data_IF_264233905810
#
_entry.id   IF_264233905810
#
_cell.length_a   1.000
_cell.length_b   1.000
_cell.length_c   1.000
_cell.angle_alpha   90.00
_cell.angle_beta   90.00
_cell.angle_gamma   90.00
#
_symmetry.space_group_name_H-M   'P 1'
#
loop_
_entity.id
_entity.type
_entity.pdbx_description
1 polymer ?
#
# COMPACT_ATOMS: atom_id res chain seq x y z
N UNK A 1 -37.64 -15.72 0.95
CA UNK A 1 -37.42 -16.47 -0.17
C UNK A 1 -36.65 -16.41 -0.72
N UNK A 2 -35.35 -17.01 -1.46
CA UNK A 2 -34.67 -17.04 -2.14
C UNK A 2 -35.07 -17.35 -3.86
N UNK A 3 -35.18 -16.23 -4.83
CA UNK A 3 -35.85 -16.17 -6.08
C UNK A 3 -35.22 -17.47 -6.87
N UNK A 4 -35.55 -18.36 -6.64
CA UNK A 4 -35.35 -19.98 -7.27
C UNK A 4 -35.48 -19.48 -9.17
N UNK A 5 -35.21 -19.24 -10.19
CA UNK A 5 -35.67 -19.58 -11.43
C UNK A 5 -35.47 -20.54 -11.88
N UNK A 6 -36.81 -21.44 -12.02
CA UNK A 6 -36.84 -22.64 -12.63
C UNK A 6 -37.04 -23.12 -14.09
N UNK A 7 -36.16 -23.23 -15.24
CA UNK A 7 -36.42 -23.60 -16.05
C UNK A 7 -36.40 -24.83 -16.53
N UNK A 8 -37.71 -24.76 -17.21
CA UNK A 8 -37.92 -26.38 -17.54
C UNK A 8 -37.58 -27.21 -18.70
N UNK A 9 -36.60 -28.08 -19.29
CA UNK A 9 -36.17 -28.94 -20.05
C UNK A 9 -36.86 -29.13 -21.42
N UNK A 10 -36.83 -27.14 -22.07
CA UNK A 10 -37.24 -27.96 -23.77
C UNK A 10 -37.34 -26.74 -24.41
N UNK A 11 -35.44 -26.32 -24.68
CA UNK A 11 -35.01 -25.34 -25.68
C UNK A 11 -33.71 -26.15 -26.05
N UNK A 12 -34.07 -26.83 -27.57
CA UNK A 12 -32.51 -27.23 -27.95
C UNK A 12 -31.29 -25.97 -27.94
N UNK A 13 -30.06 -26.83 -28.30
CA UNK A 13 -29.15 -25.56 -27.93
C UNK A 13 -29.37 -24.78 -28.99
N UNK A 14 -29.39 -23.31 -28.45
CA UNK A 14 -29.44 -22.35 -29.47
C UNK A 14 -28.02 -21.33 -28.69
N UNK A 15 -26.94 -21.00 -28.92
CA UNK A 15 -26.09 -20.07 -28.30
C UNK A 15 -25.73 -19.55 -27.28
N UNK A 16 -25.19 -20.84 -26.51
CA UNK A 16 -24.51 -20.55 -25.50
C UNK A 16 -22.98 -19.66 -25.93
N UNK A 17 -23.00 -18.39 -26.55
CA UNK A 17 -22.24 -17.48 -27.21
C UNK A 17 -22.17 -16.02 -26.66
N UNK A 18 -23.40 -15.60 -25.91
CA UNK A 18 -23.00 -14.04 -25.81
C UNK A 18 -23.49 -13.44 -24.23
N UNK A 19 -23.41 -14.82 -23.51
CA UNK A 19 -23.31 -14.14 -22.10
C UNK A 19 -22.54 -14.66 -21.03
N UNK A 20 -21.15 -13.77 -21.33
CA UNK A 20 -20.51 -13.65 -20.06
C UNK A 20 -20.91 -14.27 -18.53
N UNK A 21 -21.62 -14.95 -18.24
CA UNK A 21 -21.38 -15.51 -16.35
C UNK A 21 -20.22 -15.93 -15.77
N UNK A 22 -20.05 -15.33 -14.82
CA UNK A 22 -19.14 -15.31 -13.88
C UNK A 22 -19.33 -16.77 -13.07
N UNK A 23 -18.23 -17.84 -12.46
CA UNK A 23 -18.03 -18.80 -11.63
C UNK A 23 -19.51 -19.43 -11.34
N UNK A 24 -18.93 -20.85 -11.69
CA UNK A 24 -20.17 -22.08 -11.89
C UNK A 24 -19.20 -23.02 -10.53
N UNK A 25 -20.56 -23.53 -9.26
CA UNK A 25 -20.21 -24.25 -8.54
C UNK A 25 -21.18 -25.48 -9.09
N UNK A 26 -20.39 -26.35 -9.19
CA UNK A 26 -21.74 -28.02 -9.27
C UNK A 26 -22.13 -28.75 -7.98
N UNK A 27 -23.11 -29.11 -7.74
CA UNK A 27 -23.74 -29.80 -6.74
C UNK A 27 -24.38 -30.79 -7.69
N UNK A 28 -24.07 -32.46 -7.48
CA UNK A 28 -25.01 -33.37 -8.20
C UNK A 28 -25.61 -33.88 -7.23
N UNK A 29 -27.42 -33.54 -7.25
CA UNK A 29 -28.39 -34.06 -6.78
C UNK A 29 -29.89 -33.52 -7.54
N UNK A 30 -30.31 -34.81 -8.17
CA UNK A 30 -31.81 -34.84 -8.51
C UNK A 30 -31.69 -33.24 -9.86
N UNK A 31 -31.42 -33.65 -11.17
CA UNK A 31 -31.27 -33.13 -11.97
C UNK A 31 -31.68 -31.50 -12.03
N UNK A 32 -31.52 -30.52 -11.11
CA UNK A 32 -32.14 -29.38 -10.58
C UNK A 32 -30.81 -28.44 -10.84
N UNK A 33 -30.65 -27.60 -11.86
CA UNK A 33 -29.34 -26.63 -12.18
C UNK A 33 -29.81 -25.43 -11.19
N UNK A 34 -29.09 -25.08 -9.93
CA UNK A 34 -29.59 -24.35 -9.56
C UNK A 34 -28.78 -23.30 -9.44
N UNK A 35 -29.21 -22.17 -10.26
CA UNK A 35 -28.54 -20.80 -10.87
C UNK A 35 -28.46 -19.58 -9.23
N UNK A 36 -27.22 -19.97 -8.60
CA UNK A 36 -27.07 -18.70 -7.50
C UNK A 36 -26.56 -17.32 -8.88
N UNK A 37 -27.43 -16.81 -9.17
CA UNK A 37 -26.94 -15.19 -9.30
C UNK A 37 -26.88 -14.61 -8.24
N UNK A 38 -25.25 -14.01 -8.26
CA UNK A 38 -24.53 -13.14 -7.44
C UNK A 38 -25.50 -11.88 -7.60
N UNK A 39 -25.94 -11.87 -6.65
CA UNK A 39 -26.83 -10.37 -6.72
C UNK A 39 -26.27 -9.44 -6.84
N UNK A 40 -26.40 -8.87 -8.20
CA UNK A 40 -25.35 -7.47 -8.36
C UNK A 40 -25.53 -6.30 -7.77
N UNK A 41 -26.24 -6.11 -6.88
CA UNK A 41 -26.68 -5.24 -5.49
C UNK A 41 -26.62 -5.73 -4.10
N UNK A 42 -26.07 -6.68 -3.91
CA UNK A 42 -25.32 -7.26 -2.74
C UNK A 42 -24.00 -5.65 -2.80
N UNK A 43 -24.34 -5.22 -0.96
CA UNK A 43 -23.33 -4.58 -0.81
C UNK A 43 -22.38 -5.51 -0.39
N UNK A 44 -21.06 -5.09 -0.93
CA UNK A 44 -20.01 -5.20 -0.40
C UNK A 44 -19.13 -5.20 0.44
N UNK A 45 -19.49 -5.29 1.65
CA UNK A 45 -19.33 -4.66 3.37
C UNK A 45 -17.66 -5.11 3.22
N UNK A 46 -16.70 -4.52 4.62
CA UNK A 46 -15.84 -4.68 5.00
C UNK A 46 -16.01 -6.11 5.25
N UNK A 47 -15.46 -7.37 4.69
CA UNK A 47 -15.64 -8.45 5.31
C UNK A 47 -14.17 -9.34 5.23
N UNK A 48 -13.98 -9.88 6.75
CA UNK A 48 -13.10 -10.86 7.40
C UNK A 48 -13.40 -12.44 6.44
N UNK A 49 -12.47 -13.02 5.92
CA UNK A 49 -12.52 -14.46 5.75
C UNK A 49 -11.32 -15.24 6.62
N UNK A 50 -12.05 -16.18 7.74
CA UNK A 50 -11.02 -17.08 8.63
C UNK A 50 -10.20 -18.06 8.09
N UNK A 51 -9.24 -17.91 7.93
CA UNK A 51 -8.48 -19.25 7.28
C UNK A 51 -7.97 -20.62 8.87
N UNK A 52 -8.23 -20.24 9.34
CA UNK A 52 -8.33 -20.72 10.55
C UNK A 52 -8.87 -20.27 11.73
N UNK A 53 -9.06 -21.35 12.96
CA UNK A 53 -9.65 -20.89 14.00
C UNK A 53 -9.56 -19.50 14.58
N UNK A 54 -9.90 -18.78 15.13
CA UNK A 54 -9.76 -17.55 15.25
C UNK A 54 -10.88 -16.52 16.56
N UNK A 55 -10.23 -15.42 17.02
CA UNK A 55 -11.25 -14.41 17.33
C UNK A 55 -10.50 -12.98 16.81
N UNK A 56 -11.82 -12.01 16.54
CA UNK A 56 -11.43 -10.94 15.64
C UNK A 56 -11.83 -9.93 16.69
N UNK A 57 -10.73 -8.67 17.17
CA UNK A 57 -11.29 -7.90 18.09
C UNK A 57 -11.14 -6.71 17.53
N UNK A 58 -12.05 -6.04 17.36
CA UNK A 58 -12.22 -4.56 17.64
C UNK A 58 -11.81 -3.64 18.21
N UNK A 59 -10.83 -3.01 18.77
CA UNK A 59 -10.84 -1.56 19.68
C UNK A 59 -10.87 -0.62 19.31
N UNK A 60 -12.17 -0.03 19.42
CA UNK A 60 -12.76 1.61 19.07
C UNK A 60 -12.35 2.62 19.85
N UNK A 61 -11.97 3.68 19.10
CA UNK A 61 -11.49 4.78 19.62
C UNK A 61 -12.70 5.37 19.87
N UNK A 62 -12.90 6.35 21.10
CA UNK A 62 -13.89 7.03 21.48
C UNK A 62 -14.89 6.59 21.64
N UNK A 63 -16.26 6.70 20.86
CA UNK A 63 -17.78 6.14 21.15
C UNK A 63 -17.69 5.56 20.45
N UNK A 64 -16.90 5.07 19.37
CA UNK A 64 -16.92 4.39 17.69
C UNK A 64 -17.23 3.07 18.36
N UNK A 65 -18.66 2.38 17.06
CA UNK A 65 -19.29 1.41 17.60
C UNK A 65 -19.39 0.87 16.34
N UNK A 66 -18.92 -0.64 16.06
CA UNK A 66 -19.07 -1.39 14.73
C UNK A 66 -20.50 -2.47 15.27
N UNK A 67 -20.54 -3.13 13.88
CA UNK A 67 -21.96 -3.96 14.33
C UNK A 67 -21.17 -4.89 13.13
N UNK A 68 -21.25 -6.55 13.83
CA UNK A 68 -20.92 -7.51 12.65
C UNK A 68 -21.94 -8.06 12.08
N UNK A 69 -22.18 -9.19 10.99
CA UNK A 69 -22.74 -9.91 10.54
C UNK A 69 -22.01 -11.73 10.09
N UNK A 70 -22.44 -12.54 10.40
CA UNK A 70 -22.01 -14.28 10.54
C UNK A 70 -22.89 -14.73 9.28
N UNK A 71 -23.83 -14.03 9.04
CA UNK A 71 -25.13 -14.25 8.09
C UNK A 71 -25.06 -13.63 6.46
N UNK A 72 -24.00 -13.59 6.08
CA UNK A 72 -23.85 -12.83 5.01
C UNK A 72 -24.58 -11.25 4.87
N UNK A 73 -24.92 -10.30 6.01
CA UNK A 73 -25.98 -9.44 6.28
C UNK A 73 -27.10 -9.40 6.12
N UNK A 74 -27.95 -10.59 6.49
CA UNK A 74 -29.13 -10.81 6.83
C UNK A 74 -29.25 -10.42 8.99
N UNK A 75 -28.89 -10.70 9.45
CA UNK A 75 -28.43 -10.34 10.86
C UNK A 75 -27.06 -9.49 11.12
N UNK A 76 -27.81 -8.08 12.09
CA UNK A 76 -26.24 -7.95 12.10
C UNK A 76 -26.31 -7.35 14.24
N UNK A 77 -25.03 -7.47 14.66
CA UNK A 77 -25.20 -7.60 16.25
C UNK A 77 -24.13 -6.48 16.03
N UNK A 78 -24.05 -5.86 17.27
CA UNK A 78 -23.32 -4.84 17.78
C UNK A 78 -22.29 -5.23 18.70
N UNK A 79 -21.17 -5.44 17.97
CA UNK A 79 -19.68 -5.18 18.35
C UNK A 79 -19.35 -4.70 19.76
N UNK A 80 -20.08 -5.38 20.83
CA UNK A 80 -19.91 -5.35 22.51
C UNK A 80 -18.27 -5.53 22.40
N UNK A 81 -17.78 -5.44 23.67
CA UNK A 81 -16.24 -5.94 24.44
C UNK A 81 -16.59 -7.90 24.21
N UNK A 82 -17.77 -8.58 23.92
CA UNK A 82 -17.39 -9.96 23.26
C UNK A 82 -16.68 -10.26 21.69
N UNK A 83 -15.79 -10.87 21.68
CA UNK A 83 -14.88 -11.11 20.37
C UNK A 83 -15.40 -11.94 19.73
N UNK A 84 -16.12 -11.91 18.38
CA UNK A 84 -16.55 -13.35 17.88
C UNK A 84 -15.04 -14.14 17.39
N UNK A 85 -15.65 -15.28 18.15
CA UNK A 85 -14.86 -17.15 17.84
C UNK A 85 -15.73 -17.30 16.77
N UNK A 86 -14.61 -17.34 15.26
CA UNK A 86 -15.09 -17.66 13.84
C UNK A 86 -14.02 -18.50 13.55
N UNK A 87 -14.87 -20.04 13.62
CA UNK A 87 -14.42 -21.10 12.32
C UNK A 87 -13.44 -20.80 11.48
N UNK A 88 -12.56 -21.62 10.83
CA UNK A 88 -11.70 -21.71 9.59
C UNK A 88 -12.84 -21.49 8.65
N UNK A 89 -12.71 -20.73 7.55
CA UNK A 89 -13.69 -21.06 6.23
C UNK A 89 -14.79 -20.08 6.31
N UNK A 90 -15.42 -19.70 7.27
CA UNK A 90 -16.29 -18.79 7.77
C UNK A 90 -15.94 -16.84 7.09
N UNK A 91 -17.12 -16.77 7.28
CA UNK A 91 -16.71 -15.33 7.05
C UNK A 91 -17.52 -14.10 7.98
N UNK A 92 -16.81 -13.24 7.98
CA UNK A 92 -17.56 -12.20 9.42
C UNK A 92 -17.31 -10.59 8.60
N UNK A 93 -19.17 -9.62 8.52
CA UNK A 93 -19.07 -8.66 7.67
C UNK A 93 -19.01 -7.77 8.93
N UNK A 94 -18.54 -6.81 8.51
CA UNK A 94 -18.34 -5.29 9.15
C UNK A 94 -19.07 -3.86 8.74
N UNK A 95 -19.72 -3.06 9.31
CA UNK A 95 -20.48 -1.81 9.16
C UNK A 95 -20.34 -1.10 10.30
N UNK A 96 -19.90 0.10 10.39
CA UNK A 96 -20.55 1.56 11.69
C UNK A 96 -20.54 2.73 11.01
N UNK A 97 -20.97 3.77 11.46
CA UNK A 97 -20.93 4.96 11.01
C UNK A 97 -20.20 5.62 12.13
N UNK A 98 -18.89 5.38 12.05
CA UNK A 98 -17.78 5.80 12.68
C UNK A 98 -17.06 7.22 12.01
N UNK A 99 -16.66 8.00 12.72
CA UNK A 99 -16.29 9.20 13.26
C UNK A 99 -14.87 9.18 13.38
N UNK A 100 -13.60 9.42 12.79
CA UNK A 100 -12.40 10.12 12.95
C UNK A 100 -12.43 10.99 14.12
N UNK A 101 -11.20 10.80 14.93
CA UNK A 101 -10.93 12.51 15.76
C UNK A 101 -10.17 13.04 14.74
N UNK A 102 -10.44 13.90 14.68
CA UNK A 102 -9.75 15.37 13.96
C UNK A 102 -8.51 15.95 14.25
N UNK A 103 -8.76 16.05 15.52
CA UNK A 103 -7.43 16.85 16.52
C UNK A 103 -6.31 15.86 17.30
N UNK A 104 -7.14 14.34 16.72
CA UNK A 104 -5.99 13.41 17.52
C UNK A 104 -5.69 11.97 16.76
N UNK A 105 -4.75 11.47 16.46
CA UNK A 105 -3.99 10.74 15.55
C UNK A 105 -4.56 9.23 16.35
N UNK A 106 -6.29 9.31 16.57
CA UNK A 106 -6.77 7.73 16.61
C UNK A 106 -7.47 8.04 15.74
N UNK A 107 -7.47 7.21 15.03
CA UNK A 107 -8.70 6.68 13.91
C UNK A 107 -10.12 6.01 14.30
N UNK A 108 -10.47 5.25 13.72
CA UNK A 108 -11.98 4.83 14.05
C UNK A 108 -11.64 3.50 15.22
N UNK A 109 -10.29 3.23 15.13
CA UNK A 109 -10.32 2.14 16.23
C UNK A 109 -9.06 1.20 15.45
N UNK A 110 -9.20 0.38 15.90
CA UNK A 110 -8.06 -0.91 15.67
C UNK A 110 -8.30 -2.64 15.35
N UNK A 111 -8.70 -3.23 14.45
CA UNK A 111 -8.21 -4.67 14.52
C UNK A 111 -6.77 -5.36 15.17
N UNK A 112 -8.00 -6.10 14.86
CA UNK A 112 -6.79 -7.82 15.93
C UNK A 112 -7.23 -9.21 15.40
N UNK A 113 -6.66 -10.17 14.96
CA UNK A 113 -6.97 -11.45 15.14
C UNK A 113 -5.93 -12.37 15.96
N UNK A 114 -6.47 -13.23 16.85
CA UNK A 114 -5.79 -14.74 17.13
C UNK A 114 -5.30 -15.59 16.35
N UNK A 115 -6.03 -15.72 14.40
CA UNK A 115 -6.35 -16.65 13.79
C UNK A 115 -5.95 -15.95 12.25
N UNK A 116 -5.21 -16.63 11.76
CA UNK A 116 -5.17 -16.04 10.12
C UNK A 116 -6.39 -15.95 9.34
N UNK A 117 -6.47 -14.54 8.59
CA UNK A 117 -7.56 -14.31 7.72
C UNK A 117 -6.97 -13.22 6.51
N UNK A 118 -8.20 -13.61 5.54
CA UNK A 118 -7.92 -12.55 4.34
C UNK A 118 -9.05 -11.54 4.43
N UNK A 119 -9.06 -9.72 3.80
CA UNK A 119 -9.58 -9.19 3.84
C UNK A 119 -10.36 -9.17 2.70
N UNK A 120 -11.50 -8.75 2.56
CA UNK A 120 -12.31 -8.15 1.38
C UNK A 120 -13.81 -7.50 1.59
N UNK A 121 -13.70 -6.86 0.16
CA UNK A 121 -14.41 -5.70 0.36
C UNK A 121 -14.69 -4.48 0.30
N UNK A 122 -15.51 -3.48 0.78
CA UNK A 122 -15.61 -1.80 0.76
C UNK A 122 -15.28 -1.87 2.31
N UNK A 123 -14.01 -0.74 2.14
CA UNK A 123 -13.78 -0.48 3.87
C UNK A 123 -14.88 0.94 4.11
N UNK A 124 -15.61 1.42 2.39
CA UNK A 124 -16.20 2.67 3.49
C UNK A 124 -17.90 2.11 4.74
N UNK A 125 -18.21 0.77 4.53
CA UNK A 125 -18.53 0.22 5.57
C UNK A 125 -18.78 0.65 6.60
N UNK A 126 -17.12 1.14 7.15
CA UNK A 126 -17.08 1.45 8.28
C UNK A 126 -17.39 2.59 8.91
N UNK A 127 -17.51 3.26 8.09
CA UNK A 127 -17.72 5.19 8.48
C UNK A 127 -19.25 5.14 7.62
N UNK A 128 -19.77 4.51 7.08
CA UNK A 128 -21.03 5.12 6.18
C UNK A 128 -22.66 4.05 6.59
N UNK A 129 -22.27 3.30 7.06
CA UNK A 129 -23.18 1.98 7.56
C UNK A 129 -23.81 1.36 6.59
N UNK A 130 -24.71 1.45 6.11
CA UNK A 130 -25.64 0.58 4.88
C UNK A 130 -25.38 1.62 3.46
N UNK A 131 -24.70 2.78 3.67
CA UNK A 131 -24.29 4.16 2.40
C UNK A 131 -23.39 4.44 1.97
N UNK A 132 -23.18 2.84 2.11
CA UNK A 132 -21.39 3.32 1.65
C UNK A 132 -21.15 2.73 0.12
N UNK A 133 -21.93 2.37 -0.31
CA UNK A 133 -22.10 2.27 -1.34
C UNK A 133 -21.65 3.84 -2.55
N UNK A 134 -21.06 3.44 -3.43
CA UNK A 134 -20.66 4.96 -4.32
C UNK A 134 -19.82 5.80 -3.51
N UNK A 135 -19.52 5.81 -2.08
CA UNK A 135 -18.45 6.47 -1.33
C UNK A 135 -16.97 6.68 -1.92
N UNK A 136 -16.56 7.59 -2.49
CA UNK A 136 -15.29 7.83 -3.03
C UNK A 136 -14.53 8.63 -2.44
N UNK A 137 -15.07 9.53 -1.39
CA UNK A 137 -14.57 10.87 -0.84
C UNK A 137 -13.90 10.38 0.68
N UNK A 138 -13.15 11.28 1.30
CA UNK A 138 -12.32 11.38 2.78
C UNK A 138 -12.75 12.28 3.12
N UNK A 139 -13.39 13.68 2.03
CA UNK A 139 -13.02 14.89 2.76
C UNK A 139 -13.46 14.77 4.19
N UNK A 140 -12.43 15.58 5.16
CA UNK A 140 -13.32 16.45 6.27
C UNK A 140 -13.10 15.19 7.00
N UNK A 141 -12.44 13.73 6.86
CA UNK A 141 -12.01 12.99 7.49
C UNK A 141 -10.37 12.23 7.77
N UNK A 142 -10.41 13.54 8.40
CA UNK A 142 -8.67 13.18 8.92
C UNK A 142 -8.89 12.12 10.20
N UNK A 143 -7.34 11.40 9.49
CA UNK A 143 -6.96 9.90 10.00
C UNK A 143 -8.73 8.91 10.48
N UNK A 144 -9.20 8.68 9.01
CA UNK A 144 -10.49 7.79 8.90
C UNK A 144 -10.25 6.18 8.82
N UNK A 145 -8.89 6.13 8.73
CA UNK A 145 -8.74 4.54 8.79
C UNK A 145 -6.83 4.36 9.46
N UNK A 146 -6.67 5.59 10.18
CA UNK A 146 -5.09 5.56 10.93
C UNK A 146 -5.43 4.20 11.61
N UNK A 147 -3.86 3.42 11.19
CA UNK A 147 -3.43 2.45 11.87
C UNK A 147 -4.25 1.37 12.83
N UNK A 148 -5.79 1.27 11.32
CA UNK A 148 -7.10 0.41 11.46
C UNK A 148 -6.27 -1.31 11.81
N UNK A 149 -5.32 -1.72 10.54
CA UNK A 149 -4.99 -3.12 10.84
C UNK A 149 -3.31 -3.02 11.53
N UNK A 150 -3.11 -1.80 12.04
CA UNK A 150 -1.79 -1.80 12.68
C UNK A 150 -1.48 -2.73 13.62
N UNK A 151 -0.35 -3.83 13.35
CA UNK A 151 0.13 -4.59 14.11
C UNK A 151 -0.71 -5.92 13.71
N UNK A 152 -1.63 -6.19 12.83
CA UNK A 152 -2.14 -7.24 12.65
C UNK A 152 -1.41 -8.15 11.98
N UNK A 153 -0.30 -8.89 12.52
CA UNK A 153 0.07 -9.83 11.91
C UNK A 153 -0.15 -11.79 11.93
N UNK A 154 -1.63 -11.15 11.88
CA UNK A 154 -2.67 -12.48 11.50
C UNK A 154 -3.58 -12.04 9.93
N UNK A 155 -3.16 -10.98 9.45
CA UNK A 155 -4.09 -10.85 8.09
C UNK A 155 -2.69 -10.94 7.14
N UNK A 156 -3.08 -12.06 6.50
CA UNK A 156 -2.50 -12.83 5.22
C UNK A 156 -2.61 -12.27 3.70
N UNK A 157 -3.88 -11.96 3.19
CA UNK A 157 -3.98 -10.65 1.89
C UNK A 157 -5.31 -9.96 2.14
N UNK A 158 -4.99 -8.54 1.57
CA UNK A 158 -5.76 -7.68 1.01
C UNK A 158 -6.21 -7.13 -0.01
N UNK A 159 -5.77 -7.95 -0.95
CA UNK A 159 -6.24 -8.12 -2.29
C UNK A 159 -7.72 -7.76 -3.07
N UNK A 160 -7.88 -8.16 -2.04
CA UNK A 160 -9.64 -8.14 -2.49
C UNK A 160 -10.23 -6.66 -1.81
N UNK A 161 -9.65 -6.44 -1.14
CA UNK A 161 -9.67 -5.12 -0.04
C UNK A 161 -10.30 -3.77 -1.09
N UNK A 162 -11.38 -3.19 -0.98
CA UNK A 162 -11.69 -2.01 -1.68
C UNK A 162 -11.31 -0.90 -0.85
N UNK A 163 -10.08 -0.48 -0.98
CA UNK A 163 -9.98 1.24 -0.68
C UNK A 163 -10.78 2.44 -2.13
N UNK A 164 -11.94 2.43 -2.18
CA UNK A 164 -12.35 3.33 -3.07
C UNK A 164 -12.31 4.66 -3.11
N UNK A 165 -11.57 5.33 -2.26
CA UNK A 165 -11.36 6.73 -2.13
C UNK A 165 -10.44 7.37 -3.28
N UNK A 166 -10.74 8.30 -3.70
CA UNK A 166 -9.90 9.41 -4.89
C UNK A 166 -9.64 10.73 -4.44
N UNK A 167 -10.56 10.93 -3.68
CA UNK A 167 -10.67 12.21 -2.96
C UNK A 167 -10.32 12.15 -1.38
N UNK A 168 -8.51 12.40 -0.94
CA UNK A 168 -8.18 11.79 -0.06
C UNK A 168 -8.36 12.87 1.25
N UNK A 169 -8.52 12.75 3.01
CA UNK A 169 -7.84 13.82 3.71
C UNK A 169 -6.66 13.54 4.03
N UNK A 170 -5.88 14.11 5.02
CA UNK A 170 -4.75 14.28 5.97
C UNK A 170 -4.52 12.51 6.50
N UNK A 171 -3.72 12.39 6.86
CA UNK A 171 -3.64 10.85 7.27
C UNK A 171 -4.63 9.96 7.16
N UNK A 172 -5.58 9.96 6.06
CA UNK A 172 -6.58 8.84 6.20
C UNK A 172 -6.36 7.55 5.98
N UNK A 173 -5.38 7.10 5.90
CA UNK A 173 -4.70 5.81 5.72
C UNK A 173 -3.26 5.40 6.31
N UNK A 174 -2.88 6.64 7.21
CA UNK A 174 -1.60 6.10 7.81
C UNK A 174 -1.40 4.98 8.45
N UNK A 175 -0.29 4.87 8.71
CA UNK A 175 0.03 3.08 9.23
C UNK A 175 -0.88 2.06 8.84
N UNK A 176 -1.87 2.10 8.21
CA UNK A 176 -2.97 1.31 8.56
C UNK A 176 -2.98 0.14 8.75
N UNK A 177 -1.47 -0.56 7.89
CA UNK A 177 -1.46 -1.84 7.60
C UNK A 177 0.08 -2.34 8.33
N UNK A 178 0.84 -0.88 9.15
CA UNK A 178 1.89 -1.01 9.72
C UNK A 178 2.15 -2.81 10.43
N UNK A 179 3.39 -3.22 10.36
CA UNK A 179 3.50 -4.30 10.92
C UNK A 179 2.67 -5.50 11.06
N UNK A 180 1.79 -5.79 9.81
CA UNK A 180 0.86 -6.99 9.36
C UNK A 180 2.12 -7.82 8.98
N UNK A 181 2.80 -8.23 9.31
CA UNK A 181 3.68 -9.26 9.34
C UNK A 181 3.87 -10.19 8.39
N UNK A 182 2.84 -10.83 8.57
CA UNK A 182 2.36 -12.06 7.76
C UNK A 182 1.28 -11.26 6.70
N UNK A 183 1.05 -10.22 6.03
CA UNK A 183 0.38 -9.26 4.41
C UNK A 183 1.35 -10.06 3.54
N UNK A 184 0.96 -10.89 2.44
CA UNK A 184 1.48 -11.48 1.44
C UNK A 184 1.33 -10.42 0.02
N UNK A 185 0.05 -9.61 -0.01
CA UNK A 185 -0.79 -9.25 -0.96
C UNK A 185 -1.46 -7.87 -0.74
N UNK A 186 -1.30 -7.00 -0.92
CA UNK A 186 -1.61 -4.80 -0.49
C UNK A 186 -3.23 -5.19 -1.44
N UNK A 187 -3.82 -4.17 -1.02
CA UNK A 187 -5.05 -3.83 -1.81
C UNK A 187 -4.79 -2.69 -2.57
N UNK A 188 -5.38 -2.22 -3.67
CA UNK A 188 -5.45 -1.52 -4.54
C UNK A 188 -5.50 0.04 -4.36
N UNK A 189 -4.83 0.77 -4.71
CA UNK A 189 -4.77 2.52 -4.21
C UNK A 189 -5.30 3.72 -5.40
N UNK A 190 -6.53 3.65 -5.60
CA UNK A 190 -6.83 4.46 -6.80
C UNK A 190 -6.64 5.78 -7.13
N UNK A 191 -5.88 6.44 -6.02
CA UNK A 191 -6.03 8.14 -5.77
C UNK A 191 -4.70 8.12 -6.65
N UNK A 192 -5.24 9.74 -7.81
CA UNK A 192 -4.06 10.03 -8.31
C UNK A 192 -3.60 11.27 -8.06
N UNK A 193 -4.19 11.85 -6.60
CA UNK A 193 -3.84 12.77 -5.56
C UNK A 193 -3.66 12.78 -4.43
N UNK A 194 -2.29 12.96 -3.62
CA UNK A 194 -2.49 12.47 -2.21
C UNK A 194 -2.27 13.78 -1.43
N UNK A 195 -2.83 13.88 -0.16
CA UNK A 195 -2.87 15.06 0.63
C UNK A 195 -2.05 14.16 1.90
N UNK A 196 -1.72 15.25 2.45
CA UNK A 196 -0.45 15.26 3.12
C UNK A 196 -0.67 13.93 4.25
N UNK A 197 0.82 13.02 4.57
CA UNK A 197 0.92 12.07 5.12
C UNK A 197 -0.18 10.96 4.53
N UNK A 198 -0.78 10.77 3.61
CA UNK A 198 -2.05 9.74 4.13
C UNK A 198 -1.66 8.64 3.92
N UNK A 199 -0.56 8.15 3.06
CA UNK A 199 -0.04 7.13 2.77
C UNK A 199 1.48 6.84 3.62
N UNK A 200 1.33 7.33 5.13
CA UNK A 200 2.44 7.14 5.49
C UNK A 200 2.82 5.96 6.22
N UNK A 201 3.97 5.13 6.51
CA UNK A 201 3.99 4.20 6.83
C UNK A 201 3.18 3.15 6.20
N UNK A 202 2.09 3.07 5.48
CA UNK A 202 0.88 2.52 5.80
C UNK A 202 1.47 1.08 5.39
N UNK A 203 2.54 0.36 4.78
CA UNK A 203 2.83 -1.06 4.58
C UNK A 203 4.37 -1.00 5.91
N UNK A 204 4.63 -0.30 6.47
CA UNK A 204 6.09 0.02 7.22
C UNK A 204 6.04 -1.70 7.89
N UNK A 205 6.85 -2.90 8.01
CA UNK A 205 6.94 -3.92 8.48
C UNK A 205 6.24 -5.14 7.87
N UNK A 206 5.80 -4.54 6.87
CA UNK A 206 4.90 -5.61 6.62
C UNK A 206 6.20 -6.93 5.48
N UNK A 207 6.68 -7.60 6.28
CA UNK A 207 7.90 -8.72 6.28
C UNK A 207 7.50 -9.57 5.18
N UNK A 208 6.40 -10.22 5.08
CA UNK A 208 6.00 -10.91 4.25
C UNK A 208 5.44 -10.50 2.54
N UNK A 209 5.45 -9.39 2.47
CA UNK A 209 4.55 -8.57 1.20
C UNK A 209 5.82 -8.31 0.17
N UNK A 210 5.68 -9.32 -0.77
CA UNK A 210 6.87 -9.76 -2.24
C UNK A 210 6.28 -8.45 -3.28
N UNK A 211 5.32 -7.75 -3.45
CA UNK A 211 4.92 -7.00 -4.79
C UNK A 211 4.28 -5.91 -3.97
N UNK A 212 4.64 -4.62 -4.03
CA UNK A 212 4.08 -3.19 -3.86
C UNK A 212 2.67 -3.08 -4.62
N UNK A 213 1.60 -2.09 -4.24
CA UNK A 213 0.55 -2.60 -4.88
C UNK A 213 0.82 -0.95 -5.53
N UNK A 214 -0.11 -0.76 -6.51
CA UNK A 214 0.54 0.35 -7.72
C UNK A 214 0.08 1.73 -7.13
N UNK A 215 0.91 2.43 -7.55
CA UNK A 215 1.11 4.34 -6.54
C UNK A 215 1.19 5.06 -7.94
N UNK A 216 -0.06 5.57 -8.45
CA UNK A 216 -0.81 6.12 -9.63
C UNK A 216 -0.37 7.35 -9.50
N UNK A 217 -0.52 8.30 -8.16
CA UNK A 217 -0.31 9.18 -7.58
C UNK A 217 0.44 10.42 -8.57
N UNK A 218 0.61 11.14 -9.20
CA UNK A 218 1.27 12.24 -10.05
C UNK A 218 1.37 13.56 -9.18
N UNK A 219 0.23 13.54 -8.20
CA UNK A 219 0.71 15.01 -7.14
C UNK A 219 0.53 14.74 -5.92
N UNK A 220 1.81 15.43 -5.54
CA UNK A 220 2.07 14.67 -3.93
C UNK A 220 2.09 15.86 -3.22
N UNK A 221 1.69 15.75 -2.27
CA UNK A 221 1.67 16.40 -0.30
C UNK A 221 2.62 15.90 0.27
N UNK A 222 3.04 16.63 0.96
CA UNK A 222 4.07 16.58 2.51
C UNK A 222 3.79 14.87 2.48
N UNK A 223 5.00 14.31 3.09
CA UNK A 223 5.30 13.19 3.31
C UNK A 223 4.44 11.96 2.73
N UNK A 224 3.90 12.19 1.68
CA UNK A 224 2.61 11.13 1.47
C UNK A 224 2.51 9.96 1.37
N UNK A 225 4.24 9.52 1.06
CA UNK A 225 4.93 7.65 0.91
C UNK A 225 5.89 7.53 1.95
N UNK A 226 5.94 8.85 2.85
CA UNK A 226 7.21 8.55 4.18
C UNK A 226 7.11 7.32 4.85
N UNK A 227 8.17 6.41 4.42
CA UNK A 227 8.36 5.01 5.25
C UNK A 227 7.42 4.25 4.62
N UNK A 228 6.57 4.36 3.37
CA UNK A 228 5.56 3.33 3.00
C UNK A 228 5.68 2.20 2.88
N UNK A 229 6.85 1.94 2.49
CA UNK A 229 7.58 0.22 2.60
C UNK A 229 8.72 0.15 3.44
N UNK A 230 8.74 0.72 4.28
CA UNK A 230 10.08 0.47 5.46
C UNK A 230 10.21 -0.75 5.78
N UNK A 231 11.26 -1.20 5.89
CA UNK A 231 11.35 -2.74 6.80
C UNK A 231 10.41 -4.16 5.72
N UNK A 232 9.96 -3.92 5.03
CA UNK A 232 9.68 -4.67 3.63
C UNK A 232 10.37 -5.64 3.31
N UNK A 233 10.95 -6.66 3.87
CA UNK A 233 12.58 -7.24 3.96
C UNK A 233 12.24 -8.38 2.59
N UNK A 234 11.21 -8.70 2.45
CA UNK A 234 10.71 -9.75 1.06
C UNK A 234 10.57 -9.22 -0.17
N UNK A 235 9.93 -7.78 -0.18
CA UNK A 235 9.62 -6.77 -1.65
C UNK A 235 10.92 -7.21 -2.14
N UNK A 236 10.13 -7.27 -3.31
CA UNK A 236 11.24 -8.14 -4.60
C UNK A 236 10.60 -7.26 -5.56
N UNK A 237 8.90 -7.23 -6.32
CA UNK A 237 8.84 -5.96 -6.80
C UNK A 237 7.95 -4.99 -6.83
N UNK A 238 8.24 -4.00 -7.41
CA UNK A 238 7.52 -2.74 -7.43
C UNK A 238 7.18 -2.41 -8.58
N UNK A 239 6.88 -1.11 -8.90
CA UNK A 239 5.94 -0.83 -10.21
C UNK A 239 7.22 0.11 -10.64
N UNK A 240 7.19 -0.24 -12.40
CA UNK A 240 8.47 0.27 -12.76
C UNK A 240 8.84 2.34 -12.78
N UNK A 241 7.85 2.49 -12.46
CA UNK A 241 8.09 4.60 -12.15
C UNK A 241 6.95 4.49 -11.21
N UNK A 242 7.96 5.49 -10.98
CA UNK A 242 7.41 6.63 -9.31
C UNK A 242 6.92 7.58 -10.05
N UNK A 243 5.30 8.12 -10.95
CA UNK A 243 4.91 8.83 -11.54
C UNK A 243 5.06 10.38 -11.52
N UNK A 244 5.30 10.72 -10.44
CA UNK A 244 5.51 12.45 -10.09
C UNK A 244 6.60 13.06 -10.94
N UNK A 245 6.63 13.56 -11.64
CA UNK A 245 7.93 14.88 -12.02
C UNK A 245 8.01 15.66 -11.30
N UNK A 246 7.20 16.28 -10.05
CA UNK A 246 7.56 17.01 -8.92
C UNK A 246 7.26 16.72 -7.64
N UNK A 247 8.08 17.02 -7.03
CA UNK A 247 8.12 16.33 -5.52
C UNK A 247 7.71 17.36 -3.93
N UNK A 248 6.94 17.33 -3.24
CA UNK A 248 6.85 17.25 -2.00
C UNK A 248 7.80 17.00 -1.09
N UNK A 249 7.92 17.88 -0.07
CA UNK A 249 8.42 17.60 1.20
C UNK A 249 9.02 16.23 1.37
N UNK A 250 9.66 15.41 2.24
CA UNK A 250 9.11 14.12 2.65
C UNK A 250 8.64 13.36 1.88
N UNK A 251 8.20 13.22 0.62
CA UNK A 251 6.94 12.40 0.44
C UNK A 251 7.23 10.81 -0.26
N UNK A 252 8.96 10.46 -0.62
CA UNK A 252 9.34 9.39 -0.51
C UNK A 252 10.54 9.26 0.18
N UNK A 253 10.51 10.29 1.89
CA UNK A 253 11.09 10.03 2.67
C UNK A 253 11.53 8.37 3.12
N UNK A 254 12.66 7.37 3.42
CA UNK A 254 12.95 6.23 3.54
C UNK A 254 11.80 5.20 3.25
N UNK A 255 11.15 5.49 1.67
CA UNK A 255 10.23 5.02 1.23
C UNK A 255 10.11 3.54 1.49
N UNK A 256 11.57 3.30 1.12
CA UNK A 256 12.50 1.25 0.87
C UNK A 256 13.20 1.32 1.56
N UNK A 257 13.65 1.92 3.05
CA UNK A 257 14.55 1.67 3.85
C UNK A 257 14.81 -0.04 4.32
N UNK A 258 15.26 -0.71 4.41
CA UNK A 258 15.29 -1.98 5.04
C UNK A 258 14.50 -2.71 3.77
N UNK A 259 14.26 -2.73 2.72
CA UNK A 259 13.69 -3.78 1.74
C UNK A 259 15.29 -4.49 1.19
N UNK A 260 15.87 -5.38 2.17
CA UNK A 260 17.01 -5.90 1.87
C UNK A 260 16.58 -7.02 0.13
N UNK A 261 15.53 -7.22 -0.08
CA UNK A 261 15.07 -7.92 -1.06
C UNK A 261 15.20 -7.33 -2.33
N UNK A 262 15.03 -5.84 -2.50
CA UNK A 262 14.74 -5.17 -3.86
C UNK A 262 15.29 -5.53 -4.50
N UNK A 263 15.60 -5.59 -5.78
CA UNK A 263 17.05 -6.37 -6.65
C UNK A 263 16.61 -5.07 -7.96
N UNK A 264 15.72 -4.27 -8.10
CA UNK A 264 15.58 -3.12 -9.26
C UNK A 264 14.25 -2.22 -8.35
N UNK A 265 14.98 -0.67 -8.18
CA UNK A 265 14.10 0.54 -8.15
C UNK A 265 13.26 0.55 -9.38
N UNK A 266 12.40 1.47 -8.77
CA UNK A 266 11.66 2.06 -9.79
C UNK A 266 12.30 3.29 -10.03
N UNK A 267 11.87 3.57 -11.18
CA UNK A 267 12.30 5.01 -12.20
C UNK A 267 11.81 6.23 -11.27
N UNK A 268 12.64 7.09 -11.70
CA UNK A 268 12.09 8.64 -10.59
C UNK A 268 12.63 9.62 -11.31
N UNK A 269 10.93 10.05 -12.27
CA UNK A 269 11.00 10.66 -13.60
C UNK A 269 11.20 12.63 -12.71
N UNK A 270 11.31 12.91 -11.56
CA UNK A 270 10.93 14.35 -10.93
C UNK A 270 12.23 15.10 -11.24
N UNK A 271 12.24 16.10 -11.89
CA UNK A 271 13.27 16.63 -12.07
C UNK A 271 13.17 17.77 -10.97
N UNK A 272 12.10 18.30 -10.70
CA UNK A 272 12.04 18.99 -9.61
C UNK A 272 11.96 18.72 -8.18
N UNK A 273 13.07 19.29 -7.30
CA UNK A 273 13.35 18.40 -5.76
C UNK A 273 12.62 19.39 -5.43
N UNK A 274 12.64 19.07 -3.86
CA UNK A 274 12.26 19.53 -2.55
C UNK A 274 12.75 18.81 -1.40
N UNK A 275 12.87 19.83 -0.24
CA UNK A 275 13.70 19.17 1.07
C UNK A 275 13.54 17.88 1.55
N UNK A 276 14.30 16.53 1.69
CA UNK A 276 14.35 15.75 2.01
C UNK A 276 13.25 14.44 1.52
N UNK A 277 13.09 14.85 -0.02
CA UNK A 277 12.36 14.49 -0.69
C UNK A 277 12.30 12.68 -1.04
N UNK A 278 13.72 12.74 -0.89
CA UNK A 278 14.55 10.63 -1.14
C UNK A 278 15.02 10.73 -0.04
N UNK A 279 15.36 11.20 0.68
CA UNK A 279 16.19 10.75 2.69
C UNK A 279 15.99 9.61 2.77
N UNK A 280 17.25 9.09 3.02
CA UNK A 280 17.24 7.12 3.06
C UNK A 280 16.20 6.64 2.42
N UNK A 281 15.43 6.75 0.91
CA UNK A 281 14.95 6.40 0.36
C UNK A 281 15.44 4.62 -0.23
N UNK A 282 16.59 4.20 -0.15
CA UNK A 282 17.02 2.77 -0.03
C UNK A 282 17.98 2.08 0.88
N UNK A 283 17.93 3.16 1.77
CA UNK A 283 18.21 2.76 2.80
C UNK A 283 19.16 1.33 3.23
N UNK A 284 20.16 0.31 3.49
CA UNK A 284 19.75 -1.06 3.55
C UNK A 284 19.13 -1.64 2.36
N UNK A 285 19.26 -1.65 1.39
CA UNK A 285 18.39 -2.32 0.24
C UNK A 285 19.55 -3.05 -0.19
N UNK A 286 20.21 -3.82 0.88
CA UNK A 286 21.38 -4.53 -0.01
C UNK A 286 21.23 -5.39 -0.96
N UNK A 287 20.18 -6.42 -1.67
CA UNK A 287 20.13 -6.65 -3.05
C UNK A 287 19.78 -5.56 -3.93
N UNK A 288 19.86 -4.08 -3.73
CA UNK A 288 19.84 -3.21 -5.08
C UNK A 288 21.53 -3.60 -5.61
N UNK A 289 21.70 -3.51 -6.84
CA UNK A 289 22.80 -3.31 -7.67
C UNK A 289 23.42 -2.16 -8.81
N UNK A 290 22.21 -1.84 -9.17
CA UNK A 290 21.49 -0.50 -9.93
C UNK A 290 20.52 0.91 -9.24
N UNK A 291 21.30 1.92 -9.51
CA UNK A 291 20.55 2.70 -8.48
C UNK A 291 19.61 3.44 -9.64
N UNK A 292 18.56 3.84 -9.50
CA UNK A 292 17.42 4.62 -10.34
C UNK A 292 18.33 5.66 -11.21
N UNK A 293 17.70 5.89 -12.13
CA UNK A 293 18.56 7.28 -12.50
C UNK A 293 18.15 8.80 -11.55
N UNK A 294 18.81 9.39 -11.40
CA UNK A 294 18.44 10.45 -11.01
C UNK A 294 18.84 11.85 -11.87
N UNK A 295 17.64 12.19 -12.65
CA UNK A 295 17.57 13.30 -13.15
C UNK A 295 17.40 14.62 -13.02
N UNK A 296 17.33 14.83 -11.70
CA UNK A 296 17.61 16.04 -11.14
C UNK A 296 18.85 17.17 -11.53
N UNK A 297 19.12 18.35 -12.18
CA UNK A 297 19.82 18.73 -12.14
C UNK A 297 20.48 19.73 -10.69
N UNK A 298 19.22 20.29 -9.78
CA UNK A 298 19.82 21.09 -8.92
C UNK A 298 19.06 20.12 -7.57
N UNK A 299 20.25 20.11 -6.54
CA UNK A 299 19.83 19.27 -5.49
C UNK A 299 19.71 20.09 -4.29
N UNK A 300 18.28 19.85 -3.42
CA UNK A 300 17.40 20.39 -2.71
C UNK A 300 18.02 20.04 -1.27
N UNK A 301 17.71 20.70 0.23
CA UNK A 301 18.38 19.79 1.47
C UNK A 301 18.69 18.86 1.40
N UNK A 302 19.48 18.36 1.80
CA UNK A 302 19.24 16.63 2.78
C UNK A 302 18.52 15.59 1.55
N UNK A 303 18.05 16.08 0.05
CA UNK A 303 17.15 15.33 -0.43
C UNK A 303 17.97 13.62 -0.58
N UNK A 304 19.23 13.66 -0.86
CA UNK A 304 20.13 12.72 -0.99
C UNK A 304 20.78 11.78 0.01
N UNK A 305 20.57 12.68 0.89
CA UNK A 305 20.73 12.29 2.52
C UNK A 305 20.98 10.84 2.77
N UNK A 306 22.12 9.68 2.84
CA UNK A 306 21.80 8.34 3.29
C UNK A 306 21.01 8.05 2.14
N UNK A 307 20.79 8.29 0.45
CA UNK A 307 19.70 7.84 -0.40
C UNK A 307 19.83 6.27 -0.22
N UNK A 308 21.58 5.77 -0.46
CA UNK A 308 21.92 4.51 -0.71
C UNK A 308 22.78 3.73 0.68
N UNK A 309 22.62 4.32 1.27
CA UNK A 309 23.78 3.86 2.85
C UNK A 309 23.61 2.52 3.19
N UNK A 310 24.44 1.66 2.93
CA UNK A 310 24.46 0.50 3.48
C UNK A 310 23.61 -0.62 2.05
N UNK A 311 23.61 -0.02 1.34
CA UNK A 311 23.39 -0.54 -0.04
C UNK A 311 24.21 -1.51 -0.58
N UNK A 312 24.98 -2.70 -0.29
CA UNK A 312 26.09 -3.38 -0.45
C UNK A 312 26.24 -3.49 -1.50
N UNK A 313 25.87 -3.97 -2.14
CA UNK A 313 25.28 -4.48 -3.61
C UNK A 313 25.50 -3.48 -4.98
N UNK A 314 25.10 -2.47 -4.51
CA UNK A 314 24.94 -1.31 -5.45
C UNK A 314 26.48 -0.79 -6.09
N UNK A 315 26.56 -1.03 -7.35
CA UNK A 315 27.79 -0.44 -8.27
C UNK A 315 27.77 0.33 -9.42
N UNK A 316 26.06 0.83 -9.66
CA UNK A 316 26.14 1.99 -10.92
C UNK A 316 25.16 2.73 -10.47
N UNK A 317 25.52 3.96 -10.53
CA UNK A 317 24.85 5.33 -10.32
C UNK A 317 24.94 5.92 -11.42
N UNK A 318 23.62 6.83 -12.07
CA UNK A 318 23.30 7.94 -12.64
C UNK A 318 22.98 9.06 -12.56
N UNK A 319 23.51 10.20 -12.28
CA UNK A 319 23.26 10.88 -11.73
C UNK A 319 23.55 12.53 -12.37
N UNK A 320 22.69 13.01 -12.62
CA UNK A 320 22.70 14.22 -13.38
C UNK A 320 22.83 15.75 -12.98
N UNK A 321 22.85 15.37 -11.56
CA UNK A 321 22.83 16.55 -10.64
C UNK A 321 24.22 17.85 -11.43
N UNK A 322 24.24 18.88 -11.50
CA UNK A 322 24.99 20.16 -11.53
C UNK A 322 25.25 20.41 -10.95
N UNK A 323 24.36 21.28 -9.74
CA UNK A 323 24.56 21.80 -8.50
C UNK A 323 24.12 20.92 -7.39
N UNK A 324 25.19 20.52 -6.56
CA UNK A 324 25.16 19.96 -5.39
C UNK A 324 25.82 21.11 -4.33
N UNK A 325 25.49 22.39 -4.25
CA UNK A 325 25.48 23.38 -3.39
C UNK A 325 24.95 23.55 -2.28
N UNK A 326 23.67 22.70 -2.23
CA UNK A 326 22.77 22.43 -1.14
C UNK A 326 23.22 22.27 0.25
N UNK A 327 23.36 22.56 1.51
CA UNK A 327 23.25 22.00 2.33
C UNK A 327 23.35 20.57 3.16
N UNK A 328 24.05 19.54 3.09
CA UNK A 328 24.05 18.37 3.19
C UNK A 328 23.32 17.40 2.16
N UNK A 329 23.42 17.92 0.88
CA UNK A 329 22.06 17.29 -0.47
C UNK A 329 22.57 15.84 -0.47
N UNK A 330 23.94 15.28 -0.05
CA UNK A 330 24.62 14.08 -0.45
C UNK A 330 25.02 13.40 0.86
N UNK A 331 24.82 14.03 1.59
CA UNK A 331 25.43 13.51 3.25
C UNK A 331 25.51 11.96 3.25
N UNK A 332 26.37 10.61 3.31
CA UNK A 332 26.83 9.74 3.43
C UNK A 332 25.90 8.79 2.37
N UNK A 333 25.39 9.44 1.28
CA UNK A 333 24.55 9.15 0.46
C UNK A 333 25.07 7.62 -0.13
N UNK A 334 26.44 7.24 -0.69
CA UNK A 334 27.30 6.22 -0.70
C UNK A 334 27.95 5.40 -0.25
N UNK A 335 28.14 5.77 1.14
CA UNK A 335 28.68 5.27 2.11
C UNK A 335 27.99 3.46 2.70
N UNK A 336 29.16 2.69 2.28
CA UNK A 336 28.56 1.25 2.57
C UNK A 336 28.18 0.47 1.04
N UNK A 337 28.41 1.53 -0.11
CA UNK A 337 27.80 0.63 -1.23
C UNK A 337 29.33 0.07 -1.44
N UNK A 338 28.94 -0.60 -2.68
CA UNK A 338 30.14 -1.84 -3.26
C UNK A 338 31.69 -1.11 -3.47
N UNK A 339 32.78 -1.64 -3.07
CA UNK A 339 33.87 -1.20 -2.97
C UNK A 339 34.09 -0.69 -4.36
N UNK A 340 33.98 -1.34 -5.67
CA UNK A 340 34.02 -0.72 -7.29
C UNK A 340 32.37 -0.74 -7.94
N UNK A 341 32.42 -0.22 -9.11
CA UNK A 341 31.50 0.08 -9.65
C UNK A 341 31.40 1.25 -10.81
N UNK A 342 30.35 1.93 -10.89
CA UNK A 342 30.40 3.05 -12.64
C UNK A 342 29.51 4.18 -11.75
N UNK A 343 30.39 5.27 -11.83
CA UNK A 343 29.46 6.31 -11.88
C UNK A 343 29.46 7.31 -13.07
N UNK A 344 27.74 7.38 -13.61
CA UNK A 344 27.92 8.17 -14.78
C UNK A 344 27.20 9.54 -14.35
N UNK A 345 27.90 10.47 -14.41
CA UNK A 345 27.75 12.01 -14.19
C UNK A 345 27.10 12.99 -15.57
N UNK A 346 26.91 14.20 -15.16
CA UNK A 346 26.62 15.17 -16.75
C UNK A 346 27.66 15.35 -16.98
N UNK A 347 27.48 15.25 -18.76
CA UNK A 347 28.90 15.80 -19.54
C UNK A 347 29.08 17.26 -18.87
N UNK A 348 28.19 18.31 -18.67
CA UNK A 348 29.03 19.52 -18.10
C UNK A 348 29.27 19.53 -16.90
N UNK A 349 28.63 18.64 -15.78
CA UNK A 349 29.45 18.53 -14.39
C UNK A 349 31.17 18.30 -14.30
N UNK A 350 32.04 19.35 -14.07
CA UNK A 350 33.61 19.02 -14.37
C UNK A 350 33.81 18.52 -12.95
N UNK A 351 33.48 18.63 -11.87
CA UNK A 351 33.84 18.01 -10.74
C UNK A 351 32.95 17.58 -9.69
N UNK A 352 32.81 16.70 -9.38
CA UNK A 352 31.92 16.04 -8.11
C UNK A 352 33.01 15.55 -7.39
N UNK A 353 32.46 15.69 -5.57
CA UNK A 353 33.19 15.34 -4.45
C UNK A 353 33.47 14.27 -4.28
N UNK A 354 34.76 13.54 -3.93
CA UNK A 354 34.96 11.94 -3.54
C UNK A 354 34.52 11.22 -2.34
N UNK A 355 34.05 10.59 -2.14
CA UNK A 355 33.96 9.91 -0.86
C UNK A 355 32.63 9.71 -0.58
N UNK A 356 32.67 9.39 0.65
CA UNK A 356 31.21 8.92 0.69
C UNK A 356 30.05 9.69 1.04
N UNK A 357 30.12 11.23 0.55
CA UNK A 357 29.48 12.08 0.00
C UNK A 357 28.82 12.83 -1.37
N UNK A 358 30.14 11.85 -1.97
CA UNK A 358 30.22 12.55 -3.61
C UNK A 358 30.37 10.61 -4.33
N UNK A 359 31.38 10.99 -5.11
CA UNK A 359 31.44 9.47 -5.94
C UNK A 359 32.58 8.72 -4.79
N UNK A 360 32.20 7.53 -4.66
CA UNK A 360 33.02 6.44 -4.45
C UNK A 360 34.45 6.42 -4.85
N UNK A 361 35.49 6.58 -4.08
CA UNK A 361 37.16 6.83 -4.72
C UNK A 361 37.27 5.56 -5.75
N UNK A 362 37.22 4.47 -5.68
CA UNK A 362 37.46 3.59 -6.82
C UNK A 362 36.31 2.91 -7.74
N UNK A 363 35.45 4.13 -7.88
CA UNK A 363 34.57 3.80 -8.93
C UNK A 363 35.21 4.54 -9.91
N UNK A 364 34.91 3.85 -11.49
CA UNK A 364 34.77 4.26 -12.82
C UNK A 364 34.18 5.42 -13.05
N UNK A 365 34.69 6.73 -13.72
CA UNK A 365 33.37 7.98 -13.77
C UNK A 365 33.92 8.15 -15.02
N UNK A 366 32.23 8.26 -15.65
CA UNK A 366 31.74 8.25 -17.22
C UNK A 366 30.79 10.06 -17.26
N UNK A 367 30.82 10.05 -18.57
CA UNK A 367 29.74 10.92 -18.85
C UNK A 367 28.70 10.42 -19.16
N UNK A 368 27.43 11.25 -19.03
CA UNK A 368 25.92 10.63 -19.45
C UNK A 368 25.90 11.23 -21.10
N UNK A 369 25.64 10.11 -22.08
CA UNK A 369 25.07 10.42 -23.55
C UNK A 369 24.25 11.74 -23.47
#
# INVERSE_FOLDING_TARGET
MANYITYFNDMQAYEAAELELPNVSYVEEDDIVLWKCEDKNAKKYLTFKALEDGTFTFTPTSSNTLSYSLDNGETWTELNSTTPTIEGGSKVLFKGTCTPLWYSPYGIGTFSSTGQFDIEGNIMSLLFGDNFSGQTSLSGKTYAFYKLFSQCTKLKSAKNLSLPATILSHECYQSMFSGCASLVTAPQLPATALTGNCYDSMFSGCTSLTVAPELPATTLSDSCYQYMFKDCTNLTTVQSILPATTLASNCYNSMFMGCTSLTKAPQLPATTLTSNCYIEMFYGCTSLTKAPELPATTLKPTCYTQMFYNCTNLNYIKCLATDISSTNCTTLWTSGVSANGTFTKAASMESWTSGVNGIPNNWTVQDAE
#
